data_IF_682766985025
#
_entry.id   IF_682766985025
#
_cell.length_a   1.000
_cell.length_b   1.000
_cell.length_c   1.000
_cell.angle_alpha   90.00
_cell.angle_beta   90.00
_cell.angle_gamma   90.00
#
_symmetry.space_group_name_H-M   'P 1'
#
loop_
_entity.id
_entity.type
_entity.pdbx_description
1 polymer ?
#
# COMPACT_ATOMS: atom_id res chain seq x y z
N UNK A 1 -18.25 22.88 10.56
CA UNK A 1 -18.28 22.17 8.89
C UNK A 1 -17.51 22.56 8.33
N UNK A 2 -17.52 23.95 8.41
CA UNK A 2 -16.81 24.85 6.82
C UNK A 2 -15.49 24.51 6.91
N UNK A 3 -14.76 24.72 8.23
CA UNK A 3 -13.20 24.34 8.20
C UNK A 3 -12.33 23.12 7.94
N UNK A 4 -13.62 22.03 8.47
CA UNK A 4 -13.08 20.61 7.97
C UNK A 4 -13.22 20.30 6.58
N UNK A 5 -14.11 20.59 5.86
CA UNK A 5 -13.67 20.43 4.12
C UNK A 5 -12.79 21.39 3.74
N UNK A 6 -12.45 23.10 4.18
CA UNK A 6 -11.62 23.49 3.67
C UNK A 6 -10.22 22.98 4.03
N UNK A 7 -9.83 22.17 4.89
CA UNK A 7 -8.95 21.30 5.60
C UNK A 7 -8.53 20.11 5.25
N UNK A 8 -9.67 19.78 4.53
CA UNK A 8 -9.76 18.10 3.55
C UNK A 8 -9.65 18.33 2.01
N UNK A 9 -10.11 19.82 1.41
CA UNK A 9 -10.28 20.18 0.39
C UNK A 9 -8.52 20.56 -0.12
N UNK A 10 -7.78 21.23 1.02
CA UNK A 10 -6.33 21.68 1.03
C UNK A 10 -5.56 20.16 0.78
N UNK A 11 -5.99 18.98 1.73
CA UNK A 11 -5.21 17.65 1.79
C UNK A 11 -5.45 17.08 0.36
N UNK A 12 -6.65 17.15 -0.52
CA UNK A 12 -6.96 16.47 -1.73
C UNK A 12 -6.03 17.52 -2.29
N UNK A 13 -5.82 19.06 -2.72
CA UNK A 13 -4.85 19.08 -3.91
C UNK A 13 -3.30 18.67 -3.79
N UNK A 14 -3.33 18.46 -2.65
CA UNK A 14 -1.76 17.96 -2.27
C UNK A 14 -1.96 16.47 -3.12
N UNK A 15 -2.99 15.58 -2.42
CA UNK A 15 -2.89 14.51 -2.90
C UNK A 15 -3.09 14.33 -5.21
N UNK A 16 -3.76 15.69 -5.10
CA UNK A 16 -4.06 15.48 -6.82
C UNK A 16 -3.10 16.22 -7.84
N UNK A 17 -1.97 16.88 -6.59
CA UNK A 17 -0.41 17.35 -7.80
C UNK A 17 -0.11 15.97 -7.72
N UNK A 18 0.70 16.09 -9.31
CA UNK A 18 1.66 15.56 -9.63
C UNK A 18 2.88 14.91 -8.66
N UNK A 19 3.33 16.38 -8.05
CA UNK A 19 5.29 16.06 -7.70
C UNK A 19 4.83 14.76 -6.25
N UNK A 20 2.99 14.47 -5.64
CA UNK A 20 2.91 13.71 -4.61
C UNK A 20 2.26 12.39 -5.50
N UNK A 21 2.35 12.24 -6.64
CA UNK A 21 1.87 10.99 -7.38
C UNK A 21 2.93 10.34 -7.82
N UNK A 22 2.84 9.13 -7.56
CA UNK A 22 3.64 7.88 -8.06
C UNK A 22 2.84 7.47 -9.04
N UNK A 23 2.53 7.28 -10.66
CA UNK A 23 2.33 6.51 -11.42
C UNK A 23 3.52 5.18 -12.17
N UNK A 24 2.56 4.43 -12.20
CA UNK A 24 2.44 2.90 -13.05
C UNK A 24 1.48 2.14 -13.46
N UNK A 25 1.63 1.27 -14.19
CA UNK A 25 0.84 0.47 -14.88
C UNK A 25 0.86 -0.76 -13.86
N UNK A 26 -0.19 -1.70 -13.64
CA UNK A 26 0.19 -3.07 -13.27
C UNK A 26 -0.12 -3.73 -14.42
N UNK A 27 1.19 -4.47 -14.46
CA UNK A 27 1.07 -5.84 -15.73
C UNK A 27 0.64 -6.93 -15.31
N UNK A 28 0.14 -8.06 -15.98
CA UNK A 28 -0.03 -9.67 -15.76
C UNK A 28 1.34 -10.18 -14.94
N UNK A 29 0.99 -10.99 -13.88
CA UNK A 29 1.88 -11.72 -12.99
C UNK A 29 2.58 -10.49 -12.09
N UNK A 30 2.22 -8.79 -11.76
CA UNK A 30 2.61 -8.09 -11.13
C UNK A 30 1.93 -8.30 -9.74
N UNK A 31 2.55 -8.14 -8.56
CA UNK A 31 1.90 -8.47 -7.35
C UNK A 31 2.83 -6.56 -6.77
N UNK A 32 1.84 -6.54 -5.90
CA UNK A 32 1.92 -4.78 -5.16
C UNK A 32 1.90 -4.81 -3.87
N UNK A 33 2.65 -4.43 -2.64
CA UNK A 33 2.24 -4.39 -1.48
C UNK A 33 2.41 -2.60 -1.18
N UNK A 34 0.89 -2.62 -0.34
CA UNK A 34 1.02 -0.89 0.06
C UNK A 34 0.61 -1.09 1.25
N UNK A 35 1.40 0.02 1.76
CA UNK A 35 1.21 0.03 3.47
C UNK A 35 -0.08 1.02 3.38
N UNK A 36 -1.00 -0.28 3.95
CA UNK A 36 -2.71 1.02 3.40
C UNK A 36 -2.80 1.71 4.57
N UNK A 37 -2.53 2.04 5.43
CA UNK A 37 -2.54 3.16 6.62
C UNK A 37 -1.81 3.97 6.34
N UNK A 38 -0.86 4.38 5.61
CA UNK A 38 -0.03 5.36 4.72
C UNK A 38 0.12 5.78 3.37
N UNK A 39 -0.11 5.23 2.43
CA UNK A 39 -0.29 5.19 0.93
C UNK A 39 -1.35 4.98 0.58
N UNK A 40 -2.16 6.13 0.12
CA UNK A 40 -3.16 6.40 -0.73
C UNK A 40 -3.15 5.53 -1.91
N UNK A 41 -4.30 4.97 -2.69
CA UNK A 41 -4.09 4.70 -3.89
C UNK A 41 -5.44 4.69 -4.20
N UNK A 42 -5.29 4.73 -6.02
CA UNK A 42 -6.17 4.88 -6.66
C UNK A 42 -6.24 4.18 -8.18
N UNK A 43 -6.72 4.48 -9.17
CA UNK A 43 -6.19 3.92 -10.68
C UNK A 43 -6.96 5.18 -11.62
N UNK A 44 -6.69 5.20 -12.65
CA UNK A 44 -6.96 6.12 -13.91
C UNK A 44 -8.40 5.70 -13.97
N UNK A 45 -9.25 6.72 -15.15
CA UNK A 45 -10.25 6.08 -16.07
C UNK A 45 -9.58 4.63 -16.16
N UNK A 46 -10.46 3.80 -17.02
CA UNK A 46 -10.49 2.54 -17.50
C UNK A 46 -11.76 2.64 -18.43
N UNK A 47 -11.08 2.03 -19.79
CA UNK A 47 -12.20 2.13 -21.31
C UNK A 47 -12.38 0.73 -20.89
N UNK A 48 -13.91 0.19 -20.84
CA UNK A 48 -14.57 -1.27 -21.22
C UNK A 48 -14.05 -1.76 -22.34
N UNK A 49 -13.85 -0.67 -23.89
CA UNK A 49 -13.62 -1.34 -24.70
C UNK A 49 -12.44 -2.07 -24.90
N UNK A 50 -11.28 -1.75 -24.22
CA UNK A 50 -10.30 -2.03 -23.95
C UNK A 50 -9.41 -3.60 -23.55
N UNK A 51 -10.78 -4.09 -23.19
CA UNK A 51 -10.70 -5.47 -23.12
C UNK A 51 -10.82 -6.17 -21.57
N UNK A 52 -10.53 -7.12 -21.05
CA UNK A 52 -10.86 -7.23 -19.82
C UNK A 52 -9.53 -6.91 -18.96
N UNK A 53 -9.91 -6.79 -17.42
CA UNK A 53 -9.19 -6.28 -16.64
C UNK A 53 -9.70 -6.83 -15.26
N UNK A 54 -8.33 -7.40 -14.46
CA UNK A 54 -9.20 -8.26 -13.08
C UNK A 54 -7.59 -8.25 -12.79
N UNK A 55 -7.74 -7.80 -11.28
CA UNK A 55 -7.06 -7.85 -10.50
C UNK A 55 -7.45 -8.45 -8.80
N UNK A 56 -6.54 -9.41 -8.26
CA UNK A 56 -6.90 -10.34 -7.02
C UNK A 56 -6.36 -9.48 -6.14
N UNK A 57 -7.03 -8.98 -5.09
CA UNK A 57 -5.98 -8.23 -3.47
C UNK A 57 -6.53 -8.88 -2.09
N UNK A 58 -5.66 -9.07 -1.73
CA UNK A 58 -5.55 -9.65 -0.10
C UNK A 58 -5.05 -8.64 0.95
N UNK A 59 -5.37 -8.85 2.12
CA UNK A 59 -4.43 -8.24 3.34
C UNK A 59 -3.74 -9.21 3.68
N UNK A 60 -2.55 -8.55 4.54
CA UNK A 60 -2.00 -9.00 5.40
C UNK A 60 -1.59 -7.92 6.80
N UNK A 61 -1.81 -8.31 7.94
CA UNK A 61 -2.01 -7.27 9.06
C UNK A 61 -0.43 -6.47 9.54
N UNK A 62 -0.40 -5.87 10.09
CA UNK A 62 1.23 -5.09 10.14
C UNK A 62 1.96 -5.72 10.99
N UNK A 63 1.10 -6.66 12.13
CA UNK A 63 1.90 -7.31 13.24
C UNK A 63 2.60 -8.60 12.36
N UNK A 64 2.34 -9.04 11.37
CA UNK A 64 2.88 -10.49 10.80
C UNK A 64 4.30 -9.90 10.19
N UNK A 65 4.64 -8.24 9.64
CA UNK A 65 5.28 -7.93 9.05
C UNK A 65 6.23 -7.88 10.67
N UNK A 66 5.75 -7.07 11.33
CA UNK A 66 6.98 -6.72 12.57
C UNK A 66 7.12 -8.04 13.02
N UNK A 67 6.30 -9.41 13.27
CA UNK A 67 6.66 -10.27 13.89
C UNK A 67 7.93 -11.15 13.47
N UNK A 68 7.69 -11.30 11.98
CA UNK A 68 8.61 -12.18 11.21
C UNK A 68 10.15 -11.18 10.72
N UNK A 69 10.11 -9.77 10.91
CA UNK A 69 11.29 -9.58 11.18
C UNK A 69 11.79 -9.38 12.42
N UNK A 70 11.43 -9.08 13.44
CA UNK A 70 11.57 -9.40 15.09
C UNK A 70 12.17 -10.85 15.34
N UNK A 71 11.44 -12.03 14.11
CA UNK A 71 12.41 -13.16 14.61
C UNK A 71 13.60 -12.98 14.17
N UNK A 72 13.34 -12.54 12.50
CA UNK A 72 14.16 -12.49 11.57
C UNK A 72 15.81 -12.26 12.57
N UNK A 73 15.76 -10.95 13.20
CA UNK A 73 16.78 -10.52 14.10
C UNK A 73 16.86 -11.23 15.27
N UNK A 74 16.40 -11.42 15.84
CA UNK A 74 16.23 -12.19 17.54
C UNK A 74 16.52 -13.90 17.57
N UNK A 75 16.18 -14.48 16.30
CA UNK A 75 16.18 -16.37 15.97
C UNK A 75 17.59 -16.26 16.37
N UNK A 76 18.47 -16.36 17.17
CA UNK A 76 20.37 -16.39 17.44
C UNK A 76 19.43 -16.46 18.86
N UNK A 77 19.00 -16.46 19.83
CA UNK A 77 18.67 -15.69 21.12
C UNK A 77 17.67 -17.46 21.38
N UNK A 78 16.84 -18.08 20.29
CA UNK A 78 15.98 -19.41 20.65
C UNK A 78 16.71 -19.99 19.46
N UNK A 79 17.32 -20.11 18.16
CA UNK A 79 17.58 -21.21 17.55
C UNK A 79 19.30 -21.61 18.72
N UNK A 80 20.09 -20.79 18.97
CA UNK A 80 21.62 -21.17 19.48
C UNK A 80 21.54 -21.66 21.16
N UNK A 81 20.45 -22.18 21.58
CA UNK A 81 20.65 -22.60 23.47
C UNK A 81 20.59 -23.80 23.00
N UNK A 82 21.87 -24.47 22.45
CA UNK A 82 22.57 -25.59 23.41
C UNK A 82 22.11 -25.70 24.57
N UNK A 83 21.67 -26.79 24.66
CA UNK A 83 21.86 -27.54 26.17
C UNK A 83 23.05 -28.17 26.34
#
# INVERSE_FOLDING_TARGET
>A
MEKFYEAYSQFFRYLKSPDYQYHFRSEAGNCRMVQNFRVLHGRTAFDANSGPRHLESSYVAWDYFTARENFRQFQHLYLNRSC
#
